data_IF_514801376169
#
_entry.id   IF_514801376169
#
_cell.length_a   1.000
_cell.length_b   1.000
_cell.length_c   1.000
_cell.angle_alpha   90.00
_cell.angle_beta   90.00
_cell.angle_gamma   90.00
#
_symmetry.space_group_name_H-M   'P 1'
#
loop_
_entity.id
_entity.type
_entity.pdbx_description
1 polymer ?
#
# COMPACT_ATOMS: atom_id res chain seq x y z
N UNK A 1 -23.02 18.58 -2.45
CA UNK A 1 -23.57 16.98 -2.50
C UNK A 1 -22.63 16.04 -2.04
N UNK A 2 -22.98 15.13 -1.13
CA UNK A 2 -21.88 14.07 -0.51
C UNK A 2 -21.27 12.71 -1.59
N UNK A 3 -19.97 12.84 -1.53
CA UNK A 3 -19.59 12.07 -2.73
C UNK A 3 -19.74 10.55 -2.19
N UNK A 4 -20.83 10.00 -3.01
CA UNK A 4 -21.43 8.54 -2.65
C UNK A 4 -20.35 7.77 -2.86
N UNK A 5 -19.55 7.20 -1.96
CA UNK A 5 -18.87 6.44 -1.77
C UNK A 5 -18.93 4.96 -2.85
N UNK A 6 -17.90 4.98 -3.67
CA UNK A 6 -18.46 3.54 -4.81
C UNK A 6 -18.01 2.22 -4.00
N UNK A 7 -18.72 1.73 -3.85
CA UNK A 7 -19.34 0.02 -3.28
C UNK A 7 -18.07 -0.70 -3.90
N UNK A 8 -17.26 -0.95 -4.78
CA UNK A 8 -16.28 -1.24 -5.59
C UNK A 8 -15.27 -1.07 -4.57
N UNK A 9 -14.61 0.01 -3.97
CA UNK A 9 -13.65 0.25 -2.56
C UNK A 9 -14.11 -0.38 -1.57
N UNK A 10 -14.95 -0.46 -1.29
CA UNK A 10 -15.45 -1.13 0.19
C UNK A 10 -15.48 -3.03 0.10
N UNK A 11 -15.51 -3.97 -1.31
CA UNK A 11 -15.40 -4.80 -0.88
C UNK A 11 -14.26 -5.38 -0.83
N UNK A 12 -14.18 -6.04 0.74
CA UNK A 12 -13.07 -6.82 1.38
C UNK A 12 -12.15 -7.51 0.23
N UNK A 13 -11.09 -7.23 0.09
CA UNK A 13 -10.08 -8.34 -0.25
C UNK A 13 -9.08 -8.84 0.52
N UNK A 14 -9.28 -10.50 0.11
CA UNK A 14 -8.37 -10.82 0.65
C UNK A 14 -6.75 -10.77 0.27
N UNK A 15 -6.30 -9.71 0.80
CA UNK A 15 -4.62 -9.70 0.79
C UNK A 15 -3.65 -10.58 0.31
N UNK A 16 -3.41 -10.93 -0.41
CA UNK A 16 -1.91 -11.80 -0.90
C UNK A 16 -1.20 -12.39 0.25
N UNK A 17 -0.42 -13.37 0.42
CA UNK A 17 0.47 -13.73 1.60
C UNK A 17 1.66 -12.40 1.81
N UNK A 18 1.83 -12.32 0.66
CA UNK A 18 3.61 -10.61 0.67
C UNK A 18 2.22 -9.19 1.16
N UNK A 19 1.68 -9.07 0.65
CA UNK A 19 0.89 -8.21 1.57
C UNK A 19 0.47 -8.06 2.36
N UNK A 20 -0.01 -8.95 3.18
CA UNK A 20 -0.45 -9.83 4.79
C UNK A 20 0.54 -10.03 5.30
N UNK A 21 1.16 -9.81 5.22
CA UNK A 21 2.91 -9.65 6.49
C UNK A 21 3.22 -8.09 6.12
N UNK A 22 2.66 -7.49 5.59
CA UNK A 22 2.72 -5.62 6.06
C UNK A 22 1.56 -5.48 6.61
N UNK A 23 0.35 -5.51 5.92
CA UNK A 23 -0.95 -4.99 6.45
C UNK A 23 -1.94 -6.18 7.34
N UNK A 24 -1.80 -7.05 7.33
CA UNK A 24 -2.23 -7.86 7.89
C UNK A 24 -3.21 -9.58 7.24
N UNK A 25 -3.20 -10.51 7.56
CA UNK A 25 -3.72 -11.06 6.57
C UNK A 25 -5.49 -11.40 6.70
N UNK A 26 -6.15 -10.64 7.78
CA UNK A 26 -7.52 -10.18 7.59
C UNK A 26 -8.35 -9.33 6.40
N UNK A 27 -9.38 -9.96 5.79
CA UNK A 27 -9.53 -9.08 4.72
C UNK A 27 -10.23 -8.00 4.94
N UNK A 28 -9.05 -6.91 4.30
CA UNK A 28 -9.57 -5.47 4.41
C UNK A 28 -9.47 -4.58 3.27
N UNK A 29 -10.89 -3.74 3.15
CA UNK A 29 -11.29 -3.13 2.12
C UNK A 29 -9.97 -2.73 1.81
N UNK A 30 -9.82 -1.92 0.21
CA UNK A 30 -8.39 -1.76 -0.31
C UNK A 30 -7.99 -0.36 0.03
N UNK A 31 -9.03 0.79 0.19
CA UNK A 31 -8.84 2.03 1.24
C UNK A 31 -7.67 1.66 2.53
N UNK A 32 -8.40 0.75 3.36
CA UNK A 32 -7.24 0.08 4.34
C UNK A 32 -6.38 -0.49 4.06
N UNK A 33 -6.16 -1.57 3.25
CA UNK A 33 -4.93 -1.33 3.01
C UNK A 33 -3.86 -0.49 2.56
N UNK A 34 -4.25 0.59 1.56
CA UNK A 34 -3.67 1.81 1.10
C UNK A 34 -3.31 2.35 2.49
N UNK A 35 -4.48 2.56 3.26
CA UNK A 35 -3.60 3.33 5.14
C UNK A 35 -2.53 2.64 5.64
N UNK A 36 -2.36 1.17 5.60
CA UNK A 36 -1.63 0.65 6.56
C UNK A 36 -0.12 0.46 5.45
N UNK A 37 -0.11 0.45 4.29
CA UNK A 37 1.00 0.34 3.33
C UNK A 37 1.56 1.70 3.64
N UNK A 38 0.91 3.05 3.54
CA UNK A 38 1.60 3.89 4.03
C UNK A 38 2.08 4.71 5.24
N UNK A 39 1.67 4.15 6.13
CA UNK A 39 1.63 4.14 7.62
C UNK A 39 2.90 2.90 7.85
N UNK A 40 3.21 1.97 6.81
CA UNK A 40 4.32 1.44 7.31
C UNK A 40 5.39 1.67 6.66
N UNK A 41 5.44 2.21 4.98
CA UNK A 41 6.19 2.89 4.55
C UNK A 41 6.53 4.70 5.24
N UNK A 42 5.90 4.87 6.15
CA UNK A 42 6.26 6.40 7.11
C UNK A 42 7.16 5.92 8.51
N UNK A 43 6.26 5.08 8.82
CA UNK A 43 7.21 4.54 10.05
C UNK A 43 8.30 3.85 9.64
N UNK A 44 9.03 3.57 8.43
CA UNK A 44 10.51 2.72 8.02
C UNK A 44 10.91 3.71 7.36
N UNK A 45 10.67 5.16 6.98
CA UNK A 45 11.42 6.15 6.63
C UNK A 45 11.65 5.71 5.14
N UNK A 46 11.06 4.81 4.45
CA UNK A 46 10.90 4.45 2.94
C UNK A 46 10.78 5.56 2.27
N UNK A 47 10.25 6.67 2.50
CA UNK A 47 10.26 7.39 1.54
C UNK A 47 11.16 8.53 1.11
N UNK A 48 11.37 8.70 -0.44
CA UNK A 48 12.70 8.79 -1.19
C UNK A 48 12.67 10.31 -0.31
N UNK A 49 13.66 10.90 0.16
CA UNK A 49 13.94 12.25 0.81
C UNK A 49 14.55 13.08 0.07
N UNK A 50 14.64 12.69 -1.41
CA UNK A 50 15.41 14.08 -2.72
C UNK A 50 13.64 13.82 -3.38
N UNK A 51 12.67 12.84 -3.25
CA UNK A 51 11.76 12.54 -4.56
C UNK A 51 10.12 12.31 -3.71
N UNK A 52 9.65 12.87 -2.81
CA UNK A 52 8.60 12.23 -1.72
C UNK A 52 7.35 11.70 -2.70
N UNK A 53 7.25 11.45 -4.12
CA UNK A 53 6.79 10.76 -4.80
C UNK A 53 6.91 9.34 -4.72
N UNK A 54 8.72 9.26 -4.65
CA UNK A 54 9.01 7.99 -4.28
C UNK A 54 8.98 7.38 -3.22
N UNK A 55 8.64 5.56 -3.51
CA UNK A 55 9.02 4.84 -2.44
C UNK A 55 9.79 4.18 -2.75
N UNK A 56 10.86 4.08 -1.72
CA UNK A 56 11.81 2.71 -1.93
C UNK A 56 11.37 1.45 -0.87
N UNK A 57 11.19 0.59 -1.62
CA UNK A 57 10.52 -0.82 -1.21
C UNK A 57 11.67 -1.45 -0.59
N UNK A 58 11.45 -1.65 0.28
CA UNK A 58 12.16 -2.95 1.28
C UNK A 58 12.31 -4.42 0.85
N UNK A 59 12.93 -5.02 1.26
CA UNK A 59 12.69 -6.56 1.37
C UNK A 59 10.96 -6.68 1.80
N UNK A 60 10.38 -6.59 2.60
CA UNK A 60 9.09 -7.03 2.74
C UNK A 60 8.31 -6.27 1.48
N UNK A 61 8.19 -4.77 0.99
CA UNK A 61 7.51 -4.15 -0.16
C UNK A 61 7.61 -4.25 -1.68
N UNK A 62 9.18 -5.01 -1.84
CA UNK A 62 9.71 -5.32 -3.21
C UNK A 62 8.36 -6.50 -3.63
N UNK A 63 8.00 -7.57 -3.04
CA UNK A 63 7.60 -8.43 -3.53
C UNK A 63 5.97 -7.94 -3.67
N UNK A 64 5.76 -7.04 -2.95
CA UNK A 64 4.51 -6.43 -3.24
C UNK A 64 3.93 -5.78 -4.51
N UNK A 65 5.20 -4.82 -4.86
CA UNK A 65 5.40 -4.30 -6.14
C UNK A 65 5.96 -4.70 -7.13
N UNK A 66 6.05 -6.27 -7.47
CA UNK A 66 5.99 -6.99 -8.08
C UNK A 66 7.93 -7.24 -8.69
N UNK A 67 8.75 -7.06 -7.28
CA UNK A 67 10.02 -7.04 -6.71
C UNK A 67 11.17 -5.77 -7.36
N UNK A 68 9.99 -4.71 -7.71
CA UNK A 68 10.59 -3.37 -7.81
C UNK A 68 11.32 -2.96 -6.50
N UNK A 69 12.58 -2.38 -6.41
CA UNK A 69 13.16 -1.60 -5.23
C UNK A 69 12.92 -0.15 -5.44
N UNK A 70 12.26 0.55 -6.48
CA UNK A 70 11.67 1.91 -6.23
C UNK A 70 10.27 2.07 -6.96
N UNK A 71 9.53 2.59 -6.14
CA UNK A 71 7.75 2.82 -6.66
C UNK A 71 7.41 3.96 -6.52
N UNK A 72 6.67 4.31 -7.37
CA UNK A 72 6.05 5.69 -7.54
C UNK A 72 4.79 5.78 -6.38
N UNK A 73 4.35 6.50 -6.15
CA UNK A 73 2.76 6.56 -5.04
C UNK A 73 1.53 6.36 -5.99
N UNK A 74 1.64 6.66 -7.40
CA UNK A 74 0.48 6.13 -7.90
C UNK A 74 0.20 4.62 -8.97
N UNK A 75 1.45 4.25 -8.55
CA UNK A 75 1.57 2.52 -8.44
C UNK A 75 0.87 1.71 -7.10
N UNK A 76 0.89 2.54 -5.64
CA UNK A 76 0.21 2.36 -4.46
C UNK A 76 -1.78 1.90 -4.94
N UNK A 77 -2.19 2.68 -6.15
CA UNK A 77 -3.46 2.41 -6.01
C UNK A 77 -4.39 1.18 -5.92
#
# INVERSE_FOLDING_TARGET
MPRTANPAFLKPLKPSAQLAAIVGANPLPRGEVVKKLWAYIKKNNLQNPANKRNIMADDKLRPVFGGKGEVNMFEMT
#
